data_IF_907720441540
#
_entry.id   IF_907720441540
#
_cell.length_a   1.000
_cell.length_b   1.000
_cell.length_c   1.000
_cell.angle_alpha   90.00
_cell.angle_beta   90.00
_cell.angle_gamma   90.00
#
_symmetry.space_group_name_H-M   'P 1'
#
loop_
_entity.id
_entity.type
_entity.pdbx_description
1 polymer ?
#
# COMPACT_ATOMS: atom_id res chain seq x y z
N UNK A 1 18.63 -6.88 -6.81
CA UNK A 1 19.71 -6.26 -6.38
C UNK A 1 19.48 -5.44 -5.12
N UNK A 2 20.17 -5.24 -3.91
CA UNK A 2 20.34 -5.17 -2.97
C UNK A 2 21.21 -3.69 -2.73
N UNK A 3 20.23 -2.37 -2.29
CA UNK A 3 21.48 -1.27 -1.86
C UNK A 3 21.88 -1.53 -0.65
N UNK A 4 23.17 -2.03 -0.16
CA UNK A 4 23.85 -1.95 0.60
C UNK A 4 24.19 -0.99 1.63
N UNK A 5 23.59 -0.49 2.70
CA UNK A 5 23.59 0.61 3.54
C UNK A 5 24.72 0.27 4.67
N UNK A 6 25.38 1.24 5.47
CA UNK A 6 25.92 0.99 6.87
C UNK A 6 25.49 0.64 7.78
N UNK A 7 24.02 1.42 7.54
CA UNK A 7 23.34 1.24 8.91
C UNK A 7 21.71 0.59 8.71
N UNK A 8 21.71 -0.53 9.97
CA UNK A 8 20.17 -1.38 9.88
C UNK A 8 19.63 -0.45 10.31
N UNK A 9 17.94 -0.82 9.78
CA UNK A 9 17.00 -0.50 10.44
C UNK A 9 16.65 -1.73 10.89
N UNK A 10 15.56 -1.40 12.10
CA UNK A 10 15.45 -1.71 13.06
C UNK A 10 13.45 -2.11 13.54
N UNK A 11 12.80 -2.58 13.85
CA UNK A 11 11.61 -2.71 14.30
C UNK A 11 11.29 -3.43 15.72
N UNK A 12 10.48 -3.05 16.53
CA UNK A 12 9.63 -3.75 17.58
C UNK A 12 8.28 -3.16 17.96
N UNK A 13 7.65 -4.77 17.07
CA UNK A 13 6.06 -4.82 17.24
C UNK A 13 5.55 -5.14 18.52
N UNK A 14 5.00 -4.68 19.20
CA UNK A 14 4.20 -4.74 20.06
C UNK A 14 2.67 -5.43 20.05
N UNK A 15 2.40 -6.54 20.60
CA UNK A 15 0.93 -6.98 19.95
C UNK A 15 0.08 -7.55 20.89
N UNK A 16 -1.57 -6.62 20.99
CA UNK A 16 -2.01 -7.42 21.91
C UNK A 16 -2.68 -8.33 22.20
N UNK A 17 -3.41 -8.79 23.38
CA UNK A 17 -4.37 -9.80 23.02
C UNK A 17 -5.50 -9.81 22.36
N UNK A 18 -5.93 -8.55 21.85
CA UNK A 18 -6.62 -8.65 20.64
C UNK A 18 -6.40 -8.69 19.13
N UNK A 19 -5.01 -8.61 19.19
CA UNK A 19 -4.44 -8.72 17.86
C UNK A 19 -3.76 -7.01 17.31
N UNK A 20 -3.88 -6.36 18.02
CA UNK A 20 -3.80 -4.73 17.65
C UNK A 20 -2.47 -4.69 18.31
N UNK A 21 -1.81 -3.91 17.35
CA UNK A 21 -0.30 -3.72 17.39
C UNK A 21 0.13 -2.40 17.83
N UNK A 22 1.45 -2.00 17.70
CA UNK A 22 1.99 -0.57 18.54
C UNK A 22 3.42 -1.55 17.73
N UNK A 23 3.69 -0.65 17.04
CA UNK A 23 5.42 -0.49 15.96
C UNK A 23 6.38 0.73 16.26
N UNK A 24 7.67 0.52 16.75
CA UNK A 24 8.59 1.52 17.25
C UNK A 24 9.35 0.78 16.31
N UNK A 25 9.83 1.73 14.88
CA UNK A 25 10.90 1.44 14.29
C UNK A 25 12.15 2.62 13.98
N UNK A 26 13.34 1.77 14.55
CA UNK A 26 14.57 2.76 14.14
C UNK A 26 14.92 2.49 12.49
N UNK A 27 14.14 3.93 11.78
CA UNK A 27 14.96 3.74 10.25
C UNK A 27 15.89 3.55 9.47
N UNK A 28 17.10 4.10 10.33
CA UNK A 28 18.60 3.66 9.69
C UNK A 28 19.03 3.96 8.42
N UNK A 29 18.94 2.99 7.86
CA UNK A 29 19.61 2.63 6.49
C UNK A 29 18.15 3.66 5.59
N UNK A 30 16.81 3.01 5.58
CA UNK A 30 15.84 3.67 5.73
C UNK A 30 15.88 5.50 5.16
N UNK A 31 16.35 6.07 5.97
CA UNK A 31 16.50 7.63 5.72
C UNK A 31 17.51 8.25 5.26
N UNK A 32 18.53 6.98 5.53
CA UNK A 32 19.55 7.73 4.60
C UNK A 32 20.18 7.04 3.18
N UNK A 33 18.79 6.62 2.50
CA UNK A 33 18.62 6.66 1.12
C UNK A 33 18.31 8.24 0.40
N UNK A 34 19.21 7.95 -0.80
CA UNK A 34 19.17 9.16 -1.06
C UNK A 34 19.16 8.93 -2.97
N UNK A 35 18.39 9.84 -3.77
CA UNK A 35 18.04 9.71 -5.10
C UNK A 35 19.49 9.36 -5.72
N UNK A 36 20.24 9.67 -5.52
CA UNK A 36 21.82 9.12 -6.03
C UNK A 36 22.17 8.18 -5.65
N UNK A 37 21.76 7.18 -4.37
CA UNK A 37 22.15 5.70 -4.57
C UNK A 37 21.29 4.59 -5.19
N UNK A 38 19.89 5.34 -6.00
CA UNK A 38 19.42 4.76 -7.20
C UNK A 38 19.88 4.63 -8.34
N UNK A 39 21.04 5.02 -8.45
CA UNK A 39 21.61 4.78 -9.71
C UNK A 39 22.19 3.14 -10.22
N UNK A 40 22.36 2.39 -8.90
CA UNK A 40 22.60 0.97 -9.08
C UNK A 40 21.43 0.46 -9.52
N UNK A 41 19.95 0.44 -9.17
CA UNK A 41 18.46 0.09 -9.27
C UNK A 41 17.77 0.44 -10.85
N UNK A 42 18.46 1.91 -11.15
CA UNK A 42 17.89 2.81 -11.67
C UNK A 42 17.29 1.29 -13.26
N UNK A 43 18.02 0.75 -13.65
CA UNK A 43 17.52 -0.31 -14.85
C UNK A 43 16.29 -1.08 -14.17
N UNK A 44 16.13 -1.84 -13.29
CA UNK A 44 15.14 -1.85 -12.69
C UNK A 44 14.04 -1.44 -12.70
N UNK A 45 14.10 -0.35 -11.92
CA UNK A 45 13.08 0.22 -12.10
C UNK A 45 12.12 1.09 -13.53
N UNK A 46 13.31 1.39 -14.24
CA UNK A 46 12.75 1.24 -15.72
C UNK A 46 12.32 0.57 -16.42
N UNK A 47 12.29 -0.90 -16.02
CA UNK A 47 11.99 -1.78 -16.64
C UNK A 47 10.98 -2.72 -16.00
N UNK A 48 10.34 -2.07 -14.77
CA UNK A 48 9.81 -2.53 -13.84
C UNK A 48 7.72 -2.18 -14.84
N UNK A 49 6.92 -3.45 -14.91
CA UNK A 49 5.61 -3.36 -15.11
C UNK A 49 5.10 -2.40 -13.69
N UNK A 50 5.37 -2.14 -12.53
CA UNK A 50 5.05 -2.02 -11.58
C UNK A 50 5.79 -1.70 -10.65
N UNK A 51 5.58 -0.64 -9.66
CA UNK A 51 6.61 -0.04 -8.97
C UNK A 51 5.37 0.33 -7.30
N UNK A 52 5.56 -0.32 -6.29
CA UNK A 52 4.51 -0.55 -5.26
C UNK A 52 5.95 0.43 -4.21
N UNK A 53 5.46 1.83 -3.58
CA UNK A 53 6.35 2.23 -2.73
C UNK A 53 5.37 2.59 -1.38
N UNK A 54 6.05 2.69 0.09
CA UNK A 54 5.66 3.10 1.18
C UNK A 54 6.31 4.58 1.30
N UNK A 55 6.00 5.27 2.30
CA UNK A 55 6.00 6.74 3.12
C UNK A 55 7.70 6.35 4.09
N UNK A 56 8.10 4.81 3.91
CA UNK A 56 9.24 4.63 4.91
C UNK A 56 10.80 5.31 4.27
N UNK A 57 10.61 5.66 3.16
CA UNK A 57 11.97 6.22 2.73
C UNK A 57 12.10 8.04 2.97
N UNK A 58 12.80 8.63 2.22
CA UNK A 58 12.92 9.92 2.30
C UNK A 58 11.99 10.67 0.97
N UNK A 59 10.96 11.52 1.17
CA UNK A 59 10.23 11.91 0.05
C UNK A 59 10.56 12.20 -0.89
N UNK A 60 11.92 13.18 -1.38
CA UNK A 60 12.67 12.87 -2.39
C UNK A 60 12.86 11.73 -3.12
N UNK A 61 13.33 10.77 -2.73
CA UNK A 61 13.28 9.35 -2.83
C UNK A 61 12.37 8.73 -3.85
N UNK A 62 11.38 8.86 -3.11
CA UNK A 62 9.98 9.07 -3.60
C UNK A 62 9.42 9.24 -4.78
N UNK A 63 9.54 10.36 -4.65
CA UNK A 63 8.94 11.35 -5.98
C UNK A 63 10.20 11.12 -7.29
N UNK A 64 11.59 11.21 -7.04
CA UNK A 64 12.67 10.19 -7.85
C UNK A 64 11.86 9.20 -8.77
N UNK A 65 11.45 8.24 -7.83
CA UNK A 65 11.10 6.95 -8.33
C UNK A 65 9.95 6.93 -8.86
N UNK A 66 8.72 7.76 -8.61
CA UNK A 66 7.80 7.93 -9.07
C UNK A 66 7.68 8.31 -10.29
N UNK A 67 8.15 9.50 -10.88
CA UNK A 67 8.45 10.33 -11.64
C UNK A 67 8.95 9.55 -12.63
N UNK A 68 10.25 8.75 -12.07
CA UNK A 68 11.18 7.61 -13.29
C UNK A 68 10.25 6.59 -14.02
N UNK A 69 9.15 6.18 -13.21
CA UNK A 69 8.52 4.73 -13.19
C UNK A 69 7.62 4.88 -14.58
N UNK A 70 6.99 6.26 -14.27
CA UNK A 70 5.59 6.71 -15.04
C UNK A 70 6.55 7.76 -16.47
N UNK A 71 7.38 7.70 -16.11
CA UNK A 71 8.11 8.22 -17.50
C UNK A 71 8.39 6.69 -18.66
N UNK A 72 8.63 5.74 -17.47
CA UNK A 72 8.76 4.32 -18.61
C UNK A 72 7.68 3.20 -18.55
N UNK A 73 6.68 4.22 -18.27
CA UNK A 73 5.15 3.50 -17.93
C UNK A 73 4.58 2.58 -17.29
N UNK A 74 5.49 2.54 -16.36
CA UNK A 74 5.26 1.79 -14.88
C UNK A 74 3.98 1.77 -14.22
N UNK A 75 3.15 1.26 -13.89
CA UNK A 75 1.83 1.72 -13.00
C UNK A 75 2.55 1.63 -11.33
N UNK A 76 2.44 2.86 -10.66
CA UNK A 76 2.81 3.56 -9.38
C UNK A 76 1.84 3.07 -8.57
N UNK A 77 1.68 2.53 -7.76
CA UNK A 77 1.09 2.01 -6.57
C UNK A 77 1.99 3.00 -5.39
N UNK A 78 1.35 3.78 -4.82
CA UNK A 78 1.91 4.03 -3.23
C UNK A 78 0.96 3.59 -2.50
N UNK A 79 1.28 2.84 -0.96
CA UNK A 79 0.96 2.63 -0.10
C UNK A 79 0.69 4.20 1.50
N UNK A 80 0.14 4.83 1.33
CA UNK A 80 0.83 5.94 2.36
C UNK A 80 0.93 5.70 3.89
N UNK A 81 1.72 4.61 3.57
CA UNK A 81 1.93 3.99 5.75
C UNK A 81 3.71 4.20 5.48
N UNK A 82 3.67 4.75 7.44
CA UNK A 82 3.53 5.24 7.66
C UNK A 82 2.42 6.40 7.62
N UNK A 83 1.49 6.61 7.96
CA UNK A 83 0.27 7.82 8.34
C UNK A 83 1.05 9.18 7.78
N UNK A 84 0.96 9.88 6.97
CA UNK A 84 1.80 11.20 6.97
C UNK A 84 1.94 12.22 7.56
N UNK A 85 2.64 13.01 8.53
CA UNK A 85 2.49 14.03 8.87
C UNK A 85 2.10 15.18 8.56
N UNK A 86 2.62 15.27 6.72
CA UNK A 86 2.06 16.72 6.34
C UNK A 86 1.69 16.15 5.07
N UNK A 87 0.36 16.97 4.22
CA UNK A 87 -0.03 17.16 3.19
C UNK A 87 1.17 16.45 2.50
N UNK A 88 0.36 14.80 1.51
CA UNK A 88 1.80 14.87 0.48
C UNK A 88 1.86 15.61 -0.62
N UNK A 89 3.02 15.39 -1.13
CA UNK A 89 3.42 16.23 -2.52
C UNK A 89 2.35 16.50 -3.52
N UNK A 90 1.78 17.65 -4.19
CA UNK A 90 0.66 17.39 -5.50
C UNK A 90 1.63 17.10 -6.51
N UNK A 91 3.08 17.34 -6.55
CA UNK A 91 4.13 16.60 -7.56
C UNK A 91 4.08 15.48 -7.54
N UNK A 92 4.03 14.72 -6.08
CA UNK A 92 4.21 13.36 -6.07
C UNK A 92 2.78 12.68 -6.58
N UNK A 93 1.97 12.99 -6.38
CA UNK A 93 -0.17 12.42 -6.56
C UNK A 93 -0.25 12.80 -7.92
N UNK A 94 0.12 13.54 -8.71
CA UNK A 94 0.32 13.43 -10.51
C UNK A 94 0.77 12.18 -10.92
N UNK A 95 2.11 11.57 -10.37
CA UNK A 95 2.85 10.59 -10.77
C UNK A 95 1.82 8.98 -10.00
N UNK A 96 1.20 9.03 -9.05
CA UNK A 96 0.18 8.16 -8.55
C UNK A 96 -0.62 7.54 -9.37
N UNK A 97 -0.66 6.08 -9.59
CA UNK A 97 -2.17 5.64 -10.23
C UNK A 97 -2.73 5.10 -9.13
N UNK A 98 -2.35 4.22 -8.66
CA UNK A 98 -2.85 3.83 -7.29
C UNK A 98 -3.09 4.46 -5.74
N UNK A 99 -3.56 4.60 -5.22
CA UNK A 99 -3.33 4.97 -3.83
C UNK A 99 -3.62 4.29 -2.66
N UNK A 100 -3.00 3.37 -1.79
CA UNK A 100 -4.01 2.86 -0.90
C UNK A 100 -4.11 3.32 0.75
N UNK A 101 -4.97 4.09 1.07
CA UNK A 101 -4.70 4.29 2.30
C UNK A 101 -5.56 3.21 3.12
N UNK A 102 -5.25 3.06 4.42
CA UNK A 102 -6.17 2.70 5.62
C UNK A 102 -6.99 4.09 5.67
N UNK A 103 -8.25 3.84 6.84
CA UNK A 103 -9.41 4.69 6.83
C UNK A 103 -8.32 5.73 8.07
N UNK A 104 -7.05 5.79 8.72
CA UNK A 104 -6.89 6.84 9.19
C UNK A 104 -6.04 7.36 8.25
N UNK A 105 -4.98 6.79 7.47
CA UNK A 105 -4.26 7.61 6.75
C UNK A 105 -5.04 7.91 5.11
N UNK A 106 -5.99 7.69 4.73
CA UNK A 106 -7.21 8.44 4.07
C UNK A 106 -8.39 9.67 4.70
N UNK A 107 -8.19 9.71 5.99
CA UNK A 107 -8.54 10.60 7.18
C UNK A 107 -7.42 11.78 6.76
N UNK A 108 -6.12 11.36 7.06
CA UNK A 108 -5.09 12.28 7.22
C UNK A 108 -5.17 13.15 6.07
N UNK A 109 -4.90 11.88 4.75
CA UNK A 109 -5.14 13.13 3.60
C UNK A 109 -6.08 13.94 2.84
N UNK A 110 -7.24 13.58 3.21
CA UNK A 110 -8.80 13.82 2.35
C UNK A 110 -9.21 14.63 3.89
N UNK A 111 -8.97 14.63 5.26
CA UNK A 111 -9.51 16.07 5.71
C UNK A 111 -10.62 15.11 6.38
N UNK A 112 -10.94 13.83 6.32
CA UNK A 112 -12.68 13.85 6.34
C UNK A 112 -12.15 12.02 7.07
N UNK A 113 -13.18 12.28 8.20
CA UNK A 113 -13.16 11.19 8.66
C UNK A 113 -13.57 9.89 8.09
N UNK A 114 -12.82 8.63 7.97
CA UNK A 114 -13.27 7.22 7.85
C UNK A 114 -13.83 6.46 8.98
N UNK A 115 -15.04 6.16 8.64
CA UNK A 115 -15.70 5.43 9.55
C UNK A 115 -16.65 3.99 8.62
N UNK A 116 -17.04 4.65 8.11
CA UNK A 116 -18.03 3.59 7.05
C UNK A 116 -17.96 3.96 5.45
N UNK A 117 -18.98 3.34 4.44
CA UNK A 117 -18.52 3.43 3.07
C UNK A 117 -18.74 4.52 2.45
N UNK A 118 -19.67 5.10 3.00
CA UNK A 118 -20.35 6.81 2.81
C UNK A 118 -18.75 7.79 2.97
N UNK A 119 -18.38 7.53 3.95
CA UNK A 119 -17.58 8.47 4.34
C UNK A 119 -16.16 8.28 3.98
N UNK A 120 -16.07 6.76 4.04
CA UNK A 120 -14.83 6.33 2.49
C UNK A 120 -15.10 6.69 1.19
N UNK A 121 -15.86 7.05 0.73
CA UNK A 121 -16.69 7.78 -0.86
C UNK A 121 -16.60 9.46 -0.51
N UNK A 122 -16.76 10.18 0.44
CA UNK A 122 -16.14 11.15 0.47
C UNK A 122 -14.63 11.50 0.50
N UNK A 123 -13.97 10.61 1.23
CA UNK A 123 -12.62 10.85 1.22
C UNK A 123 -11.84 10.31 0.08
N UNK A 124 -12.37 9.31 -0.46
CA UNK A 124 -11.84 8.98 -2.00
C UNK A 124 -12.20 10.10 -3.23
N UNK A 125 -12.65 10.47 -3.07
CA UNK A 125 -13.54 11.93 -4.11
C UNK A 125 -12.58 12.90 -3.77
N UNK A 126 -11.91 13.23 -2.72
CA UNK A 126 -11.21 14.56 -1.87
C UNK A 126 -9.69 13.66 -2.48
N UNK A 127 -9.35 12.88 -2.00
CA UNK A 127 -7.84 12.33 -2.82
C UNK A 127 -8.03 12.21 -4.55
N UNK A 128 -9.07 11.55 -4.96
CA UNK A 128 -9.10 11.14 -6.39
C UNK A 128 -9.17 13.05 -7.16
N UNK A 129 -9.37 14.11 -6.43
CA UNK A 129 -9.35 15.61 -7.09
C UNK A 129 -8.10 16.17 -6.92
N UNK A 130 -7.34 15.36 -6.16
CA UNK A 130 -5.49 15.79 -6.02
C UNK A 130 -4.81 15.23 -6.94
N UNK A 131 -5.77 14.31 -7.72
CA UNK A 131 -4.85 14.07 -9.38
C UNK A 131 -4.70 12.29 -9.06
N UNK A 132 -4.96 11.53 -8.01
CA UNK A 132 -4.91 10.36 -8.34
C UNK A 132 -6.03 9.35 -8.86
N UNK A 133 -5.98 8.80 -9.63
CA UNK A 133 -6.92 8.10 -10.66
C UNK A 133 -7.20 7.13 -9.46
N UNK A 134 -6.91 6.26 -8.62
CA UNK A 134 -7.73 4.79 -8.22
C UNK A 134 -7.40 5.20 -6.98
N UNK A 135 -8.13 5.34 -6.35
CA UNK A 135 -7.89 5.22 -4.51
C UNK A 135 -8.65 4.46 -4.24
N UNK A 136 -7.67 3.13 -3.16
CA UNK A 136 -8.36 2.27 -2.86
C UNK A 136 -8.30 2.18 -0.99
N UNK A 137 -9.50 2.51 -0.40
CA UNK A 137 -9.34 2.68 1.10
C UNK A 137 -9.38 1.20 1.36
N UNK A 138 -8.66 0.75 2.59
CA UNK A 138 -8.56 -0.58 3.48
C UNK A 138 -9.51 -0.64 4.47
N UNK A 139 -10.22 -1.14 4.67
CA UNK A 139 -11.12 -0.94 5.86
C UNK A 139 -11.31 -1.78 6.98
N UNK A 140 -10.02 -3.11 7.02
CA UNK A 140 -9.82 -4.19 7.68
C UNK A 140 -11.24 -5.29 7.46
N UNK A 141 -11.64 -5.57 8.53
CA UNK A 141 -12.93 -6.81 8.18
C UNK A 141 -14.02 -6.53 7.90
N UNK A 142 -13.82 -4.70 7.26
CA UNK A 142 -15.24 -4.62 6.21
C UNK A 142 -14.70 -5.26 4.70
N UNK A 143 -13.33 -5.23 4.37
CA UNK A 143 -12.94 -5.00 3.07
C UNK A 143 -12.41 -4.08 2.25
N UNK A 144 -12.37 -3.67 1.06
CA UNK A 144 -12.06 -2.14 0.50
C UNK A 144 -12.77 -1.74 0.26
N UNK A 145 -12.99 -0.29 0.01
CA UNK A 145 -13.46 0.78 -1.16
C UNK A 145 -12.84 1.25 -2.31
N UNK A 146 -13.13 1.13 -3.10
CA UNK A 146 -12.80 1.78 -4.64
C UNK A 146 -13.21 2.47 -4.82
N UNK A 147 -12.12 3.26 -5.64
CA UNK A 147 -12.89 4.87 -6.13
C UNK A 147 -12.23 5.09 -7.51
N UNK A 148 -12.31 5.44 -8.59
CA UNK A 148 -12.18 5.57 -9.84
C UNK A 148 -12.41 7.09 -10.20
N UNK A 149 -11.36 8.00 -10.27
CA UNK A 149 -11.57 9.52 -10.17
C UNK A 149 -12.07 9.86 -11.39
N UNK A 150 -11.91 9.36 -12.71
CA UNK A 150 -12.00 9.59 -13.81
C UNK A 150 -13.25 9.24 -14.13
N UNK A 151 -13.93 7.87 -13.97
CA UNK A 151 -15.15 7.75 -14.27
C UNK A 151 -16.35 8.22 -13.25
N UNK A 152 -15.87 8.23 -11.59
CA UNK A 152 -16.62 8.63 -10.49
C UNK A 152 -17.23 7.48 -9.91
N UNK A 153 -17.19 6.27 -10.70
CA UNK A 153 -17.40 4.86 -9.96
C UNK A 153 -16.97 4.27 -8.72
N UNK A 154 -18.02 3.52 -7.93
CA UNK A 154 -16.92 3.32 -6.57
C UNK A 154 -17.54 1.67 -6.50
N UNK A 155 -16.93 0.81 -6.09
CA UNK A 155 -16.98 -0.37 -5.58
C UNK A 155 -16.56 -0.71 -4.46
N UNK A 156 -17.38 -1.90 -3.49
CA UNK A 156 -17.02 -2.62 -2.45
C UNK A 156 -16.38 -3.64 -2.66
N UNK A 157 -15.21 -4.13 -2.35
CA UNK A 157 -15.00 -5.53 -2.01
C UNK A 157 -14.82 -5.97 -0.70
N UNK A 158 -15.50 -6.80 -0.58
CA UNK A 158 -16.15 -7.03 1.02
C UNK A 158 -15.02 -8.23 1.22
N UNK A 159 -13.89 -8.07 2.41
CA UNK A 159 -13.33 -9.50 3.17
C UNK A 159 -13.93 -10.55 3.52
N UNK A 160 -13.16 -11.66 3.15
CA UNK A 160 -13.55 -12.37 4.35
C UNK A 160 -13.81 -12.72 5.74
N UNK A 161 -14.52 -13.32 5.99
CA UNK A 161 -14.80 -12.86 7.67
C UNK A 161 -13.43 -14.30 8.35
N UNK A 162 -12.72 -14.09 8.61
CA UNK A 162 -11.33 -14.87 9.69
C UNK A 162 -11.59 -14.46 11.14
N UNK A 163 -10.89 -14.86 11.97
CA UNK A 163 -10.30 -15.08 13.34
C UNK A 163 -9.63 -14.38 12.91
N UNK A 164 -9.08 -13.17 13.03
CA UNK A 164 -7.80 -12.51 13.30
C UNK A 164 -7.09 -13.13 14.49
N UNK A 165 -5.97 -13.40 14.17
CA UNK A 165 -4.34 -13.80 15.27
C UNK A 165 -3.77 -12.28 15.47
N UNK A 166 -2.98 -12.01 14.31
CA UNK A 166 -2.15 -10.54 13.90
C UNK A 166 -2.00 -10.19 12.80
N UNK A 167 -2.77 -8.54 13.08
CA UNK A 167 -3.29 -8.12 11.75
C UNK A 167 -1.67 -7.03 11.39
N UNK A 168 -1.00 -7.53 11.81
CA UNK A 168 0.89 -6.38 11.61
C UNK A 168 0.73 -6.41 10.26
N UNK A 169 0.65 -7.37 9.51
CA UNK A 169 1.49 -7.70 7.81
C UNK A 169 0.06 -7.64 6.97
N UNK A 170 -1.03 -6.77 7.37
CA UNK A 170 -2.38 -7.18 6.61
C UNK A 170 -2.42 -6.35 5.49
N UNK A 171 -1.57 -4.83 5.39
CA UNK A 171 -2.14 -4.13 4.53
C UNK A 171 -0.27 -4.36 3.61
N UNK A 172 0.85 -4.84 3.96
CA UNK A 172 1.27 -5.26 3.25
C UNK A 172 1.51 -6.11 2.32
N UNK A 173 0.85 -7.43 2.92
CA UNK A 173 0.27 -8.81 1.86
C UNK A 173 -0.78 -8.43 1.17
N UNK A 174 -1.79 -7.35 1.32
CA UNK A 174 -2.74 -6.60 0.07
C UNK A 174 -2.02 -6.34 -0.91
N UNK A 175 -1.37 -5.27 -0.40
CA UNK A 175 -0.53 -4.15 -1.29
C UNK A 175 0.54 -5.43 -2.51
N UNK A 176 1.12 -6.40 -1.69
CA UNK A 176 2.22 -6.94 -2.43
C UNK A 176 1.41 -8.03 -3.49
N UNK A 177 -0.05 -8.75 -3.06
CA UNK A 177 -0.49 -9.34 -3.61
C UNK A 177 -1.53 -8.67 -5.05
N UNK A 178 -2.05 -7.54 -4.58
CA UNK A 178 -2.32 -6.83 -5.26
C UNK A 178 -2.04 -6.11 -6.76
N UNK A 179 -0.42 -5.87 -6.74
CA UNK A 179 0.54 -5.83 -7.79
C UNK A 179 1.28 -6.89 -8.28
N UNK A 180 0.86 -8.31 -7.54
CA UNK A 180 1.67 -9.29 -8.40
C UNK A 180 0.51 -9.57 -9.23
N UNK A 181 -1.08 -9.33 -8.32
CA UNK A 181 -2.02 -10.01 -9.83
C UNK A 181 -2.12 -8.63 -10.96
N UNK A 182 -2.04 -7.64 -10.47
CA UNK A 182 -2.11 -6.55 -11.41
C UNK A 182 -1.41 -6.70 -12.56
N UNK A 183 0.17 -7.18 -12.12
CA UNK A 183 1.18 -7.30 -13.22
C UNK A 183 0.45 -8.71 -14.04
N UNK A 184 0.44 -9.61 -13.56
CA UNK A 184 -0.15 -10.52 -14.54
C UNK A 184 -1.07 -10.37 -15.27
N UNK A 185 -1.06 -9.41 -15.22
CA UNK A 185 -2.79 -8.66 -16.08
C UNK A 185 -4.76 -9.30 -16.15
N UNK A 186 -4.38 -9.44 -14.38
CA UNK A 186 -5.55 -9.23 -13.93
C UNK A 186 -6.68 -8.11 -14.06
N UNK A 187 -8.13 -8.43 -14.61
CA UNK A 187 -8.75 -7.09 -14.17
C UNK A 187 -8.53 -6.47 -12.74
N UNK A 188 -8.81 -5.58 -12.55
CA UNK A 188 -8.63 -5.00 -11.17
C UNK A 188 -9.38 -5.21 -10.17
N UNK A 189 -10.89 -5.81 -10.54
CA UNK A 189 -12.26 -6.44 -9.33
C UNK A 189 -11.37 -7.89 -8.86
N UNK A 190 -10.86 -8.59 -9.74
CA UNK A 190 -9.96 -10.14 -9.32
C UNK A 190 -8.87 -9.61 -8.64
N UNK A 191 -8.24 -8.64 -9.16
CA UNK A 191 -6.89 -8.89 -8.58
C UNK A 191 -7.41 -8.21 -6.85
N UNK A 192 -8.00 -6.97 -6.90
CA UNK A 192 -8.67 -7.04 -5.27
C UNK A 192 -9.39 -8.14 -4.37
N UNK A 193 -9.62 -9.11 -5.11
CA UNK A 193 -10.47 -10.38 -4.80
C UNK A 193 -9.18 -11.26 -4.13
N UNK A 194 -8.42 -11.28 -5.10
CA UNK A 194 -7.32 -11.77 -4.09
C UNK A 194 -5.93 -11.14 -3.56
N UNK A 195 -5.99 -10.32 -3.54
CA UNK A 195 -5.54 -9.35 -2.55
C UNK A 195 -5.92 -9.10 -1.62
N UNK A 196 -7.28 -9.27 -1.41
CA UNK A 196 -8.11 -9.96 -0.08
C UNK A 196 -8.38 -10.86 0.69
N UNK A 197 -8.09 -12.08 -0.23
CA UNK A 197 -7.72 -13.43 0.29
C UNK A 197 -6.49 -13.40 0.75
N UNK A 198 -5.40 -13.25 0.46
CA UNK A 198 -3.80 -13.13 0.58
C UNK A 198 -4.00 -12.61 1.97
N UNK A 199 -4.36 -11.16 2.51
CA UNK A 199 -4.76 -10.63 3.78
C UNK A 199 -5.44 -11.54 4.41
N UNK A 200 -6.09 -11.70 4.23
CA UNK A 200 -7.37 -12.85 4.65
C UNK A 200 -6.31 -13.54 5.84
N UNK A 201 -5.54 -14.51 4.84
CA UNK A 201 -4.72 -15.30 5.24
C UNK A 201 -4.22 -15.25 6.41
N UNK A 202 -2.88 -13.97 6.01
CA UNK A 202 -2.34 -13.49 6.83
C UNK A 202 -2.67 -13.15 8.02
N UNK A 203 -3.60 -12.50 8.19
CA UNK A 203 -4.31 -12.08 9.60
C UNK A 203 -4.89 -13.11 10.49
N UNK A 204 -4.28 -14.54 9.93
CA UNK A 204 -4.99 -15.93 10.81
C UNK A 204 -3.82 -16.28 11.40
N UNK A 205 -2.42 -15.75 11.21
CA UNK A 205 -1.02 -16.20 11.23
C UNK A 205 -0.68 -15.37 12.47
N UNK A 206 0.62 -15.61 12.97
CA UNK A 206 1.51 -14.48 14.21
C UNK A 206 2.43 -14.19 13.32
N UNK A 207 3.20 -13.10 13.33
CA UNK A 207 4.16 -12.16 12.93
C UNK A 207 4.20 -12.08 11.67
N UNK A 208 5.14 -11.62 10.48
CA UNK A 208 5.29 -10.47 9.60
C UNK A 208 5.40 -11.21 8.74
N UNK A 209 6.60 -11.23 8.13
CA UNK A 209 7.11 -12.00 7.00
C UNK A 209 6.47 -13.31 7.15
N UNK A 210 6.51 -14.23 7.99
CA UNK A 210 6.06 -15.77 8.58
C UNK A 210 5.22 -16.23 7.94
N UNK A 211 3.61 -14.85 8.18
CA UNK A 211 2.65 -15.00 8.35
C UNK A 211 1.72 -14.89 6.41
N UNK A 212 2.84 -14.64 5.61
CA UNK A 212 2.31 -14.25 4.45
C UNK A 212 2.02 -15.73 3.89
N UNK A 213 0.86 -15.77 2.58
CA UNK A 213 0.59 -16.76 2.19
C UNK A 213 1.16 -17.43 0.88
N UNK A 214 1.51 -18.64 0.63
CA UNK A 214 2.43 -18.93 -0.72
C UNK A 214 1.31 -19.11 -1.97
N UNK A 215 1.49 -18.81 -2.88
CA UNK A 215 0.60 -18.98 -4.03
C UNK A 215 -0.63 -20.20 -4.19
N UNK A 216 0.20 -21.20 -3.20
CA UNK A 216 -0.67 -22.42 -3.40
C UNK A 216 -1.85 -22.84 -2.46
N UNK A 217 -1.79 -22.08 -1.35
CA UNK A 217 -2.46 -21.64 -0.55
C UNK A 217 -3.74 -20.55 -0.69
N UNK A 218 -3.73 -19.97 -1.69
CA UNK A 218 -4.78 -19.20 -2.65
C UNK A 218 -5.46 -19.55 -3.16
N UNK A 219 -5.03 -20.89 -3.71
CA UNK A 219 -5.96 -21.67 -4.59
C UNK A 219 -7.15 -22.73 -3.77
N UNK A 220 -7.10 -22.44 -2.62
CA UNK A 220 -7.88 -23.61 -1.86
C UNK A 220 -9.42 -22.67 -1.21
N UNK A 221 -10.62 -23.14 -2.17
CA UNK A 221 -12.01 -22.39 -2.13
C UNK A 221 -12.28 -21.91 -1.07
#
# INVERSE_FOLDING_TARGET
DLIAMPEGCSAMILVDDRGENMISVASGANLALTPEELGAVEEIIRSAGIVLMQLEIPMPVIEYVARMAKQHCATVILNPAPAPKQQLPPELLAHVDILIPNQTEAELISGTAVNDYESAAAAAGKIGQMGVRTVIITMGAHGVFVYDSESGNSEIIVAKRVKATDTTEAGDCFCGALSVALNEGRPLNEALDFANRAAAISVTRRGAQPSLPYLHEMSTR
#
